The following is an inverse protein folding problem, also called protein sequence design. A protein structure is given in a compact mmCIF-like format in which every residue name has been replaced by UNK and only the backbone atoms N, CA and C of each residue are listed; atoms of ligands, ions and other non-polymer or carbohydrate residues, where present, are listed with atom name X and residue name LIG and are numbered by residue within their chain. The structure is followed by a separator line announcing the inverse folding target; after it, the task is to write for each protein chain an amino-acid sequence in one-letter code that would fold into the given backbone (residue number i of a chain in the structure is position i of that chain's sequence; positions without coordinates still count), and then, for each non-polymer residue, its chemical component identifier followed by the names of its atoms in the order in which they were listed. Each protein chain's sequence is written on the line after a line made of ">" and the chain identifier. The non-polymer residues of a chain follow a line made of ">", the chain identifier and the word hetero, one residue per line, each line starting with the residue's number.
data_IF_485008511921
#
_entry.id   IF_485008511921
#
_cell.length_a   1.000
_cell.length_b   1.000
_cell.length_c   1.000
_cell.angle_alpha   90.00
_cell.angle_beta   90.00
_cell.angle_gamma   90.00
#
_symmetry.space_group_name_H-M   'P 1'
#
loop_
_entity.id
_entity.type
_entity.pdbx_description
1 polymer ?
#
# COMPACT_ATOMS: atom_id res chain seq x y z
N UNK A 1 10.44 10.99 -6.69
CA UNK A 1 10.23 11.01 -5.39
C UNK A 1 9.11 10.42 -6.11
N UNK A 2 8.57 9.31 -5.20
CA UNK A 2 7.47 8.48 -5.34
C UNK A 2 7.07 8.12 -3.99
N UNK A 3 5.70 8.00 -3.73
CA UNK A 3 5.36 7.03 -2.85
C UNK A 3 4.73 5.83 -3.15
N UNK A 4 5.59 4.52 -2.74
CA UNK A 4 4.83 3.18 -3.37
C UNK A 4 4.11 3.00 -2.32
N UNK A 5 3.21 1.86 -2.92
CA UNK A 5 2.06 1.44 -1.97
C UNK A 5 2.35 -0.11 -2.37
N UNK A 6 2.63 -0.79 -0.72
CA UNK A 6 3.36 -1.75 -1.06
C UNK A 6 2.20 -3.29 -1.03
N UNK A 7 0.77 -3.15 -1.13
CA UNK A 7 -0.47 -3.62 -0.78
C UNK A 7 -0.41 -5.28 -1.20
N UNK A 8 0.58 -5.39 -2.68
CA UNK A 8 0.33 -6.53 -3.01
C UNK A 8 1.25 -7.99 -2.14
N UNK A 9 2.32 -6.91 -1.39
CA UNK A 9 3.51 -7.84 -0.82
C UNK A 9 2.78 -8.31 0.33
N UNK A 10 1.61 -7.06 0.90
CA UNK A 10 1.08 -7.47 2.24
C UNK A 10 0.08 -8.98 1.73
N UNK A 11 -0.79 -8.59 0.70
CA UNK A 11 -1.32 -9.32 0.08
C UNK A 11 -1.28 -10.97 0.22
N UNK A 12 0.13 -10.89 -0.55
CA UNK A 12 0.53 -12.08 -0.41
C UNK A 12 0.95 -12.90 0.65
N UNK A 13 1.41 -12.71 2.05
CA UNK A 13 1.90 -12.48 3.00
C UNK A 13 0.58 -13.05 3.71
N UNK A 14 -0.60 -12.48 3.70
CA UNK A 14 -1.76 -12.50 4.33
C UNK A 14 -2.39 -13.49 3.59
N UNK A 15 -2.65 -14.14 2.38
CA UNK A 15 -2.97 -15.08 1.55
C UNK A 15 -4.29 -14.01 1.14
N UNK A 16 -4.33 -13.55 1.03
CA UNK A 16 -6.03 -12.74 0.96
C UNK A 16 -5.73 -12.20 -0.92
N UNK A 17 -6.93 -12.49 -0.89
CA UNK A 17 -7.35 -11.56 -2.57
C UNK A 17 -8.02 -10.42 -2.92
N UNK A 18 -7.53 -9.74 -3.75
CA UNK A 18 -7.64 -8.62 -3.85
C UNK A 18 -9.17 -8.22 -4.14
N UNK A 19 -10.40 -9.20 -4.27
CA UNK A 19 -11.51 -8.97 -4.30
C UNK A 19 -12.04 -9.05 -2.70
N UNK A 20 -11.63 -10.07 -2.06
CA UNK A 20 -11.77 -10.33 -0.82
C UNK A 20 -11.65 -9.20 0.18
N UNK A 21 -9.94 -8.74 -0.37
CA UNK A 21 -9.72 -7.21 0.68
C UNK A 21 -10.43 -5.89 0.13
N UNK A 22 -11.03 -5.90 -1.29
CA UNK A 22 -11.74 -4.59 -1.43
C UNK A 22 -12.92 -4.66 -0.50
N UNK A 23 -13.53 -5.92 -0.55
CA UNK A 23 -15.05 -6.03 0.02
C UNK A 23 -14.81 -5.52 1.47
N UNK A 24 -13.94 -6.17 2.30
CA UNK A 24 -13.46 -6.13 3.66
C UNK A 24 -13.43 -4.74 4.12
N UNK A 25 -12.54 -3.84 2.91
CA UNK A 25 -12.01 -2.18 3.56
C UNK A 25 -13.37 -1.61 3.28
N UNK A 26 -14.20 -2.05 2.30
CA UNK A 26 -15.32 -1.01 1.70
C UNK A 26 -14.84 -0.35 0.73
N UNK A 27 -14.09 -0.64 -0.28
CA UNK A 27 -13.68 0.24 -1.43
C UNK A 27 -14.35 -0.93 -2.39
N UNK A 28 -13.88 -0.14 -3.67
CA UNK A 28 -14.39 -0.90 -5.08
C UNK A 28 -13.19 -1.41 -5.85
N UNK A 29 -13.14 -2.74 -6.20
CA UNK A 29 -12.43 -3.46 -6.67
C UNK A 29 -11.29 -2.37 -7.86
N UNK A 30 -12.14 -1.85 -8.63
CA UNK A 30 -11.34 -0.70 -9.06
C UNK A 30 -10.35 0.35 -8.38
N UNK A 31 -11.14 0.98 -7.26
CA UNK A 31 -10.34 1.72 -6.28
C UNK A 31 -8.98 0.75 -5.50
N UNK A 32 -9.20 -0.40 -5.49
CA UNK A 32 -8.09 -1.14 -4.85
C UNK A 32 -7.00 -1.19 -5.90
N UNK A 33 -7.18 -1.28 -7.14
CA UNK A 33 -6.64 -1.72 -8.19
C UNK A 33 -5.83 -0.38 -8.56
N UNK A 34 -6.54 0.95 -8.14
CA UNK A 34 -5.72 1.83 -8.40
C UNK A 34 -4.55 1.86 -7.37
N UNK A 35 -4.79 1.61 -6.08
CA UNK A 35 -3.87 2.27 -4.97
C UNK A 35 -2.70 0.67 -5.48
N UNK A 36 -3.30 -0.29 -5.62
CA UNK A 36 -1.96 -1.71 -5.85
C UNK A 36 -1.52 -1.52 -6.88
N UNK A 37 -1.55 -0.68 -7.91
CA UNK A 37 -0.54 -0.51 -9.06
C UNK A 37 -0.17 1.26 -9.04
N UNK A 38 -0.01 1.67 -7.62
CA UNK A 38 0.90 2.97 -7.51
C UNK A 38 0.13 3.96 -8.39
N UNK A 39 -1.03 4.38 -8.78
CA UNK A 39 -1.76 5.22 -9.49
C UNK A 39 -2.44 6.63 -8.74
N UNK A 40 -2.59 6.12 -7.37
CA UNK A 40 -3.68 6.74 -6.34
C UNK A 40 -2.70 8.41 -6.20
N UNK A 41 -3.24 9.00 -6.23
CA UNK A 41 -2.75 10.57 -5.96
C UNK A 41 -2.59 11.08 -4.30
N UNK A 42 -3.64 9.74 -3.78
CA UNK A 42 -4.16 10.01 -2.17
C UNK A 42 -4.40 8.84 -1.96
N UNK A 43 -4.41 8.95 -0.26
CA UNK A 43 -5.36 7.45 0.43
C UNK A 43 -5.75 8.59 1.81
N UNK A 44 -6.92 8.37 1.54
CA UNK A 44 -7.56 8.68 2.85
C UNK A 44 -7.24 7.62 4.04
N UNK A 45 -6.99 8.68 5.63
CA UNK A 45 -6.58 7.41 6.88
C UNK A 45 -7.59 6.42 7.02
N UNK A 46 -8.97 6.95 6.62
CA UNK A 46 -9.93 5.42 7.14
C UNK A 46 -9.43 4.53 5.93
N UNK A 47 -9.08 4.92 4.83
CA UNK A 47 -9.06 3.37 3.93
C UNK A 47 -7.67 3.14 4.08
N UNK A 48 -6.48 3.28 5.22
CA UNK A 48 -5.26 3.14 5.06
C UNK A 48 -6.01 2.36 6.43
N UNK A 49 -6.36 3.00 7.50
CA UNK A 49 -6.79 2.38 8.76
C UNK A 49 -7.35 0.69 8.39
N UNK A 50 -8.06 0.90 7.93
CA UNK A 50 -8.93 -0.91 7.28
C UNK A 50 -8.44 -1.61 6.32
N UNK A 51 -6.79 -0.82 5.65
CA UNK A 51 -6.38 -1.65 5.12
C UNK A 51 -5.20 -1.90 6.03
N UNK A 52 -4.53 -1.59 7.48
CA UNK A 52 -3.84 -2.17 8.34
C UNK A 52 -4.15 -2.67 8.84
N UNK A 53 -5.94 -2.79 9.14
CA UNK A 53 -6.38 -3.55 9.93
C UNK A 53 -6.35 -4.95 9.49
N UNK A 54 -7.13 -4.74 7.81
CA UNK A 54 -7.18 -6.29 7.37
C UNK A 54 -5.50 -6.98 7.16
N UNK A 55 -5.11 -6.27 6.89
CA UNK A 55 -3.68 -7.13 6.81
C UNK A 55 -2.76 -6.75 7.55
N UNK A 56 -3.69 -6.53 8.76
CA UNK A 56 -2.66 -6.58 9.97
C UNK A 56 -1.24 -6.20 10.17
N UNK A 57 -1.33 -5.28 9.59
CA UNK A 57 0.15 -4.58 9.35
C UNK A 57 0.43 -3.32 10.01
N UNK A 58 1.59 -2.55 10.09
CA UNK A 58 1.75 -0.82 9.96
C UNK A 58 1.80 0.08 8.78
N UNK A 59 1.08 1.25 9.17
CA UNK A 59 1.37 2.19 7.65
C UNK A 59 2.77 1.85 6.75
N UNK A 60 3.61 1.82 7.80
CA UNK A 60 5.34 1.40 7.47
C UNK A 60 5.47 0.17 6.49
N UNK A 61 4.27 -0.44 6.77
CA UNK A 61 4.34 -1.71 5.75
C UNK A 61 3.92 -1.86 4.36
N UNK A 62 2.76 -0.63 4.24
CA UNK A 62 2.54 -0.61 3.19
C UNK A 62 2.44 0.43 2.68
N UNK A 63 4.08 1.85 2.72
CA UNK A 63 3.95 2.67 1.83
C UNK A 63 5.95 2.79 2.47
N UNK A 64 6.20 3.58 1.00
CA UNK A 64 7.62 3.48 0.93
C UNK A 64 7.87 4.57 0.72
N UNK A 65 8.37 5.66 1.02
CA UNK A 65 9.59 6.75 0.00
C UNK A 65 10.44 6.29 -0.42
N UNK A 66 9.98 6.60 -1.79
CA UNK A 66 11.48 6.37 -2.68
C UNK A 66 11.98 8.09 -3.23
N UNK A 67 13.37 8.00 -2.75
CA UNK A 67 13.58 9.56 -3.67
C UNK A 67 14.47 9.26 -5.11
N UNK A 68 14.33 10.33 -6.11
CA UNK A 68 14.66 9.86 -7.31
C UNK A 68 16.22 9.81 -7.16
N UNK A 69 17.19 10.16 -5.86
CA UNK A 69 18.53 10.05 -6.08
C UNK A 69 18.90 8.78 -5.26
N UNK A 70 17.84 7.73 -5.32
CA UNK A 70 18.04 6.66 -4.68
C UNK A 70 18.89 6.02 -4.39
N UNK A 71 20.07 6.00 -5.66
CA UNK A 71 21.10 5.10 -5.68
C UNK A 71 22.28 6.01 -5.05
N UNK A 72 22.25 6.46 -4.30
CA UNK A 72 23.27 7.31 -2.88
C UNK A 72 23.03 6.39 -2.25
N UNK A 73 24.38 5.75 -2.04
CA UNK A 73 24.54 4.86 -1.28
C UNK A 73 23.86 5.08 0.21
N UNK A 74 24.08 4.68 0.55
CA UNK A 74 23.96 4.60 1.55
C UNK A 74 24.23 5.16 2.34
N UNK A 75 25.29 5.19 2.52
CA UNK A 75 25.71 5.76 3.15
C UNK A 75 24.81 6.88 4.00
N UNK A 76 23.99 6.59 3.67
CA UNK A 76 23.40 7.60 3.92
C UNK A 76 22.88 7.43 5.60
N UNK A 77 23.31 7.99 6.08
CA UNK A 77 23.25 8.19 7.04
C UNK A 77 21.80 7.77 7.30
#
# INVERSE_FOLDING_TARGET
>A
MAIIINIDVMMAKRKISAGELAERVGITPANLSILKNNKAKAIRFSTLMALCHELRCQPGDLLEFVDDQQEVPDGRP
#
